data_IF_496624529590
#
_entry.id   IF_496624529590
#
_cell.length_a   1.000
_cell.length_b   1.000
_cell.length_c   1.000
_cell.angle_alpha   90.00
_cell.angle_beta   90.00
_cell.angle_gamma   90.00
#
_symmetry.space_group_name_H-M   'P 1'
#
loop_
_entity.id
_entity.type
_entity.pdbx_description
1 polymer ?
#
# COMPACT_ATOMS: atom_id res chain seq x y z
N UNK A 1 8.00 28.49 3.07
CA UNK A 1 8.44 27.14 3.06
C UNK A 1 8.83 26.90 2.01
N UNK A 2 9.74 26.61 1.30
CA UNK A 2 9.93 25.94 -0.31
C UNK A 2 10.19 24.58 -0.54
N UNK A 3 9.30 24.00 -0.92
CA UNK A 3 9.46 22.30 -0.97
C UNK A 3 10.35 22.24 -1.88
N UNK A 4 11.69 21.05 -1.03
CA UNK A 4 12.58 20.75 -2.40
C UNK A 4 12.50 19.78 -3.50
N UNK A 5 13.36 19.48 -3.99
CA UNK A 5 12.59 18.33 -5.28
C UNK A 5 12.40 17.38 -4.52
N UNK A 6 13.29 17.12 -3.76
CA UNK A 6 13.65 15.38 -3.17
C UNK A 6 12.18 15.32 -2.15
N UNK A 7 11.78 16.30 -1.76
CA UNK A 7 10.45 16.39 -0.75
C UNK A 7 9.52 16.03 -1.22
N UNK A 8 9.48 16.56 -2.93
CA UNK A 8 8.07 16.29 -4.03
C UNK A 8 8.55 14.99 -4.25
N UNK A 9 9.56 14.18 -4.78
CA UNK A 9 9.64 12.90 -5.18
C UNK A 9 9.31 12.20 -4.27
N UNK A 10 10.00 12.07 -3.10
CA UNK A 10 9.47 11.84 -1.75
C UNK A 10 7.94 11.44 -1.74
N UNK A 11 6.92 12.00 -1.64
CA UNK A 11 5.59 12.75 -1.44
C UNK A 11 5.10 11.90 -2.60
N UNK A 12 5.59 11.96 -3.73
CA UNK A 12 4.56 11.81 -4.92
C UNK A 12 4.86 9.88 -5.28
N UNK A 13 6.06 9.16 -5.13
CA UNK A 13 6.70 8.35 -5.02
C UNK A 13 5.85 7.44 -3.64
N UNK A 14 5.84 7.62 -2.89
CA UNK A 14 5.20 6.53 -1.49
C UNK A 14 4.22 7.03 -1.78
N UNK A 15 3.25 8.50 -2.13
CA UNK A 15 1.42 8.33 -2.68
C UNK A 15 1.20 7.29 -3.87
N UNK A 16 1.89 7.43 -4.62
CA UNK A 16 1.69 6.40 -5.36
C UNK A 16 1.49 4.89 -5.38
N UNK A 17 2.46 4.62 -4.38
CA UNK A 17 2.72 3.07 -3.66
C UNK A 17 1.61 3.17 -2.70
N UNK A 18 1.56 4.01 -2.10
CA UNK A 18 0.44 3.54 -0.61
C UNK A 18 -1.21 3.42 -1.53
N UNK A 19 -0.99 4.29 -2.80
CA UNK A 19 -2.61 4.49 -3.05
C UNK A 19 -2.44 2.64 -4.01
N UNK A 20 -1.61 2.55 -4.66
CA UNK A 20 -1.80 0.83 -5.33
C UNK A 20 -1.43 -0.08 -4.75
N UNK A 21 -1.19 -0.04 -3.19
CA UNK A 21 -1.32 -1.13 -2.75
C UNK A 21 -2.68 -1.15 -1.86
N UNK A 22 -3.03 0.18 -1.44
CA UNK A 22 -4.08 0.14 -1.26
C UNK A 22 -5.77 -0.40 -2.32
N UNK A 23 -5.47 -0.37 -3.47
CA UNK A 23 -6.33 -0.76 -4.19
C UNK A 23 -6.30 -2.04 -4.53
N UNK A 24 -5.46 -1.96 -4.75
CA UNK A 24 -4.78 -3.71 -4.78
C UNK A 24 -6.04 -4.56 -3.56
N UNK A 25 -5.33 -4.18 -2.46
CA UNK A 25 -6.24 -4.63 -1.62
C UNK A 25 -7.80 -5.13 -1.40
N UNK A 26 -8.17 -3.65 -1.90
CA UNK A 26 -9.76 -3.23 -2.46
C UNK A 26 -10.38 -4.07 -3.67
N UNK A 27 -9.88 -4.02 -4.17
CA UNK A 27 -10.14 -5.36 -5.69
C UNK A 27 -9.87 -6.38 -4.94
N UNK A 28 -8.87 -7.53 -4.06
CA UNK A 28 -9.11 -8.91 -4.16
C UNK A 28 -9.85 -8.51 -2.60
N UNK A 29 -10.13 -7.85 -1.68
CA UNK A 29 -11.75 -7.83 -0.87
C UNK A 29 -12.47 -8.16 -2.17
N UNK A 30 -13.16 -7.34 -2.64
CA UNK A 30 -13.63 -7.24 -3.71
C UNK A 30 -14.10 -8.47 -4.43
N UNK A 31 -12.88 -9.55 -4.71
CA UNK A 31 -12.75 -10.49 -5.37
C UNK A 31 -13.46 -11.81 -4.53
N UNK A 32 -12.37 -11.79 -2.95
CA UNK A 32 -12.91 -12.41 -1.74
C UNK A 32 -14.39 -12.87 -1.90
N UNK A 33 -14.89 -11.94 -1.32
CA UNK A 33 -16.40 -12.19 -1.69
C UNK A 33 -17.17 -12.42 -2.33
N UNK A 34 -16.90 -12.91 -3.98
CA UNK A 34 -17.67 -13.71 -4.49
C UNK A 34 -17.22 -15.51 -4.42
N UNK A 35 -16.01 -15.57 -3.36
CA UNK A 35 -15.78 -17.14 -3.32
C UNK A 35 -15.84 -17.28 -1.55
N UNK A 36 -16.45 -17.44 -0.25
CA UNK A 36 -16.67 -17.35 0.54
C UNK A 36 -15.79 -19.05 1.31
N UNK A 37 -15.57 -20.13 0.69
CA UNK A 37 -14.89 -21.13 0.47
C UNK A 37 -13.63 -20.38 0.92
N UNK A 38 -13.03 -19.55 -0.08
CA UNK A 38 -11.44 -19.18 -0.15
C UNK A 38 -11.28 -17.38 0.24
N UNK A 39 -12.24 -17.50 0.77
CA UNK A 39 -12.24 -15.89 1.61
C UNK A 39 -10.95 -15.61 2.32
N UNK A 40 -10.81 -16.53 2.90
CA UNK A 40 -9.30 -16.30 3.59
C UNK A 40 -8.07 -15.88 3.25
N UNK A 41 -7.61 -17.62 2.79
CA UNK A 41 -6.61 -17.24 1.68
C UNK A 41 -6.99 -16.27 0.62
N UNK A 42 -7.56 -15.60 0.23
CA UNK A 42 -7.52 -14.55 -0.95
C UNK A 42 -7.13 -12.87 -0.07
N UNK A 43 -7.85 -12.88 1.12
CA UNK A 43 -7.15 -11.74 2.31
C UNK A 43 -5.80 -12.03 2.62
N UNK A 44 -5.69 -13.13 3.81
CA UNK A 44 -4.52 -13.62 3.99
C UNK A 44 -3.05 -13.57 3.08
N UNK A 45 -3.52 -14.81 2.05
CA UNK A 45 -2.34 -14.82 0.94
C UNK A 45 -1.86 -13.52 0.40
N UNK A 46 -3.43 -12.73 -0.28
CA UNK A 46 -3.19 -11.43 -0.80
C UNK A 46 -2.16 -10.32 -0.35
N UNK A 47 -2.48 -10.59 1.23
CA UNK A 47 -2.03 -9.15 1.99
C UNK A 47 -0.39 -10.04 2.00
N UNK A 48 -0.38 -10.83 2.30
CA UNK A 48 0.85 -11.48 2.35
C UNK A 48 2.75 -10.81 0.92
N UNK A 49 1.81 -11.53 0.03
CA UNK A 49 2.11 -11.34 -1.77
C UNK A 49 2.31 -9.58 -1.96
N UNK A 50 1.19 -8.80 -1.33
CA UNK A 50 1.46 -7.14 -1.36
C UNK A 50 2.26 -6.26 -0.65
N UNK A 51 2.75 -7.18 0.64
CA UNK A 51 3.38 -7.23 1.59
C UNK A 51 4.77 -6.95 1.31
N UNK A 52 4.81 -8.28 0.90
CA UNK A 52 6.84 -8.64 0.21
C UNK A 52 6.61 -8.03 -1.01
N UNK A 53 5.42 -7.60 -1.88
CA UNK A 53 5.73 -6.55 -3.08
C UNK A 53 6.28 -5.06 -3.04
N UNK A 54 5.07 -4.98 -2.00
CA UNK A 54 5.77 -3.02 -1.31
C UNK A 54 6.92 -2.94 -0.91
N UNK A 55 7.41 -3.65 0.56
CA UNK A 55 8.54 -3.54 0.97
C UNK A 55 9.66 -4.02 -0.15
N UNK A 56 9.73 -4.74 -1.30
CA UNK A 56 10.55 -4.99 -2.32
C UNK A 56 10.74 -3.68 -3.23
N UNK A 57 9.73 -3.43 -3.12
CA UNK A 57 9.76 -1.56 -4.42
C UNK A 57 9.86 -0.76 -3.11
N UNK A 58 10.04 -0.54 -2.10
CA UNK A 58 10.29 0.64 -0.94
C UNK A 58 12.19 0.04 -0.97
N UNK A 59 12.52 -1.09 -0.78
CA UNK A 59 14.09 -1.39 -0.89
C UNK A 59 14.37 -0.84 -1.89
N UNK A 60 13.96 -1.30 -3.27
CA UNK A 60 14.52 -0.81 -4.94
C UNK A 60 14.59 0.73 -4.71
N UNK A 61 13.70 1.57 -4.29
CA UNK A 61 13.14 2.78 -4.17
C UNK A 61 14.51 3.37 -3.55
N UNK A 62 14.20 3.19 -2.06
CA UNK A 62 15.77 3.74 -1.16
C UNK A 62 16.88 3.47 -1.62
N UNK A 63 17.15 2.44 -2.57
CA UNK A 63 18.89 1.71 -2.48
C UNK A 63 18.90 2.84 -3.94
N UNK A 64 18.09 3.23 -4.46
CA UNK A 64 18.16 3.90 -6.23
C UNK A 64 18.23 5.10 -6.40
N UNK A 65 17.01 5.89 -5.27
CA UNK A 65 16.30 7.32 -5.82
C UNK A 65 16.87 7.81 -4.71
N UNK A 66 17.95 8.78 -5.07
CA UNK A 66 18.43 9.68 -3.88
C UNK A 66 16.97 10.83 -3.06
N UNK A 67 15.91 10.81 -1.99
CA UNK A 67 14.92 11.31 -1.40
C UNK A 67 14.93 11.65 0.30
N UNK A 68 14.06 12.64 0.37
CA UNK A 68 13.95 11.96 2.18
C UNK A 68 13.23 10.88 2.17
N UNK A 69 13.66 10.22 3.03
CA UNK A 69 13.51 8.83 3.38
C UNK A 69 12.47 8.79 4.23
N UNK A 70 12.14 9.92 5.70
CA UNK A 70 10.82 10.18 6.45
C UNK A 70 9.67 10.78 5.60
N UNK A 71 9.88 11.41 4.79
CA UNK A 71 9.02 11.39 3.88
C UNK A 71 8.03 10.83 3.15
N UNK A 72 8.84 10.13 2.34
CA UNK A 72 8.48 8.58 1.14
C UNK A 72 7.68 7.70 2.23
N UNK A 73 8.27 7.16 3.73
CA UNK A 73 7.66 6.41 4.21
C UNK A 73 6.68 7.15 5.01
N UNK A 74 7.30 7.99 5.59
CA UNK A 74 5.81 8.30 6.30
C UNK A 74 4.15 8.76 5.88
N UNK A 75 4.67 9.40 4.45
CA UNK A 75 2.93 9.28 3.28
C UNK A 75 3.38 7.50 3.41
N UNK A 76 3.35 7.12 2.76
CA UNK A 76 3.24 5.56 2.58
C UNK A 76 2.56 4.98 3.58
N UNK A 77 2.97 5.17 4.30
CA UNK A 77 2.69 4.20 5.90
C UNK A 77 1.09 5.49 6.47
N UNK A 78 0.73 5.61 5.96
CA UNK A 78 -0.70 6.65 6.24
C UNK A 78 -1.41 6.36 5.47
N UNK A 79 -1.08 6.50 3.91
CA UNK A 79 -2.23 5.69 2.99
C UNK A 79 -2.21 4.50 3.39
N UNK A 80 -0.94 3.61 3.76
CA UNK A 80 -1.48 1.88 3.66
C UNK A 80 -2.21 1.72 4.74
N UNK A 81 -1.92 2.63 5.89
CA UNK A 81 -3.28 2.10 7.13
C UNK A 81 -4.83 3.09 7.03
N UNK A 82 -4.67 3.83 6.39
CA UNK A 82 -5.96 4.03 5.98
C UNK A 82 -6.38 2.85 4.85
N UNK A 83 -5.75 2.72 4.00
CA UNK A 83 -5.94 1.62 3.16
C UNK A 83 -6.57 0.30 3.75
N UNK A 84 -5.57 0.07 4.53
CA UNK A 84 -5.91 -1.46 5.11
C UNK A 84 -7.63 -1.31 6.52
N UNK A 85 -7.32 0.09 6.83
CA UNK A 85 -8.86 0.05 7.58
C UNK A 85 -9.75 0.28 6.19
N UNK A 86 -10.11 0.72 5.28
CA UNK A 86 -10.77 0.42 4.04
C UNK A 86 -11.05 -1.31 3.82
N UNK A 87 -10.16 -1.73 3.89
CA UNK A 87 -9.78 -3.43 3.35
C UNK A 87 -10.58 -3.74 4.33
N UNK A 88 -10.57 -3.63 5.93
CA UNK A 88 -10.78 -4.04 6.98
C UNK A 88 -13.19 -4.26 6.90
N UNK A 89 -12.73 -2.35 6.41
CA UNK A 89 -14.27 -2.13 7.02
C UNK A 89 -15.08 -3.20 5.65
N UNK A 90 -14.63 -3.05 4.38
CA UNK A 90 -14.94 -4.11 3.48
C UNK A 90 -15.46 -5.22 3.60
N UNK A 91 -14.45 -5.91 4.21
CA UNK A 91 -14.21 -7.23 4.65
C UNK A 91 -15.28 -7.41 5.72
N UNK A 92 -15.69 -6.86 6.71
CA UNK A 92 -16.76 -7.16 7.59
C UNK A 92 -18.07 -6.89 7.14
N UNK A 93 -17.96 -5.82 6.44
CA UNK A 93 -19.84 -6.09 5.31
C UNK A 93 -19.82 -7.20 4.77
N UNK A 94 -19.69 -7.96 4.05
CA UNK A 94 -19.66 -8.98 3.57
C UNK A 94 -19.74 -10.46 4.57
#
# INVERSE_FOLDING_TARGET
MTMTAEALTALLSGSVLGFSYAFAGYLMSRRAQTSPDKFMLWVAGGMLVRMFVALTIIAVVLATVPMQTTIFLGVFLTIFVLGVIVEIAVAHRS
#
